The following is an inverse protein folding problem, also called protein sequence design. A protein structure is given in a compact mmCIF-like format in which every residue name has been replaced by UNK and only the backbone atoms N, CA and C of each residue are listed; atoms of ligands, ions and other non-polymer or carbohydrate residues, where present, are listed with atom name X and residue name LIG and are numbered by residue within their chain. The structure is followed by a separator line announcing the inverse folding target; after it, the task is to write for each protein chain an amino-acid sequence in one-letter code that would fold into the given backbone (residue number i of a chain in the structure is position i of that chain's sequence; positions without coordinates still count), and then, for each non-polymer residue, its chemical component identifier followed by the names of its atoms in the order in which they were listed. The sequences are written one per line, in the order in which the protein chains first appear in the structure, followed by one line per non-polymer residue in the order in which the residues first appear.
data_IF_402015749141
#
_entry.id   IF_402015749141
#
_cell.length_a   1.000
_cell.length_b   1.000
_cell.length_c   1.000
_cell.angle_alpha   90.00
_cell.angle_beta   90.00
_cell.angle_gamma   90.00
#
_symmetry.space_group_name_H-M   'P 1'
#
loop_
_entity.id
_entity.type
_entity.pdbx_description
1 polymer ?
#
# COMPACT_ATOMS: atom_id res chain seq x y z
N UNK A 1 -4.28 0.54 9.61
CA UNK A 1 -3.68 -0.42 8.63
C UNK A 1 -4.48 -1.14 7.81
N UNK A 2 -4.22 -1.40 6.78
CA UNK A 2 -5.03 -2.01 5.34
C UNK A 2 -5.65 -3.44 5.91
N UNK A 3 -4.77 -4.11 6.90
CA UNK A 3 -4.56 -5.51 7.01
C UNK A 3 -5.99 -5.38 8.24
N UNK A 4 -5.97 -4.27 8.85
CA UNK A 4 -7.34 -4.68 10.00
C UNK A 4 -8.63 -4.53 9.12
N UNK A 5 -8.86 -3.17 8.50
CA UNK A 5 -9.57 -2.83 8.02
C UNK A 5 -10.59 -3.59 6.56
N UNK A 6 -9.73 -4.80 6.21
CA UNK A 6 -9.91 -5.67 5.26
C UNK A 6 -11.09 -6.92 5.79
N UNK A 7 -11.24 -7.21 6.79
CA UNK A 7 -11.94 -7.48 7.61
C UNK A 7 -13.09 -6.95 8.43
N UNK A 8 -13.31 -5.97 8.19
CA UNK A 8 -14.26 -4.56 8.92
C UNK A 8 -15.00 -4.75 7.71
N UNK A 9 -14.38 -4.50 6.53
CA UNK A 9 -15.05 -4.65 5.02
C UNK A 9 -15.34 -5.90 4.47
N UNK A 10 -15.34 -7.23 4.73
CA UNK A 10 -15.64 -8.04 4.19
C UNK A 10 -14.45 -8.53 2.92
N UNK A 11 -13.37 -7.79 3.28
CA UNK A 11 -12.55 -7.59 1.95
C UNK A 11 -11.24 -8.84 2.24
N UNK A 12 -11.51 -10.13 3.19
CA UNK A 12 -10.31 -10.29 3.91
C UNK A 12 -9.58 -11.40 2.17
N UNK A 13 -10.38 -12.01 1.76
CA UNK A 13 -9.74 -12.72 0.54
C UNK A 13 -9.88 -11.53 -0.88
N UNK A 14 -10.06 -10.35 -0.85
CA UNK A 14 -10.41 -9.55 -2.07
C UNK A 14 -8.84 -9.63 -2.70
N UNK A 15 -8.81 -9.77 -4.21
CA UNK A 15 -7.37 -10.23 -5.04
C UNK A 15 -6.91 -8.83 -4.88
N UNK A 16 -7.98 -7.27 -5.04
CA UNK A 16 -7.16 -6.21 -5.18
C UNK A 16 -7.08 -5.45 -4.22
N UNK A 17 -6.88 -6.28 -2.92
CA UNK A 17 -7.16 -5.69 -1.66
C UNK A 17 -5.89 -6.65 -0.64
N UNK A 18 -5.40 -7.81 -1.18
CA UNK A 18 -4.36 -8.32 -0.35
C UNK A 18 -3.16 -8.18 -1.04
N UNK A 19 -2.66 -7.48 -2.08
CA UNK A 19 -1.09 -6.91 -2.50
C UNK A 19 -1.33 -5.88 -1.41
N UNK A 20 -1.74 -5.10 -1.17
CA UNK A 20 -1.64 -3.82 -0.33
C UNK A 20 -1.48 -4.46 1.08
N UNK A 21 -1.93 -5.25 1.50
CA UNK A 21 -1.53 -5.95 2.46
C UNK A 21 0.11 -6.45 2.95
N UNK A 22 0.04 -7.55 1.44
CA UNK A 22 1.50 -7.71 1.35
C UNK A 22 2.76 -5.93 1.74
N UNK A 23 2.40 -5.28 0.87
CA UNK A 23 2.86 -4.24 0.77
C UNK A 23 3.25 -3.38 1.68
N UNK A 24 2.17 -3.42 2.70
CA UNK A 24 2.10 -2.75 3.61
C UNK A 24 2.85 -3.98 5.49
N UNK A 25 2.99 -4.82 5.11
CA UNK A 25 3.75 -6.07 5.86
C UNK A 25 5.17 -5.89 5.21
N UNK A 26 6.09 -5.66 4.08
CA UNK A 26 7.43 -5.77 3.73
C UNK A 26 7.89 -4.24 3.77
N UNK A 27 7.21 -2.99 4.23
CA UNK A 27 7.60 -1.96 4.57
C UNK A 27 7.38 -1.68 5.67
N UNK A 28 6.53 -1.86 7.01
CA UNK A 28 6.62 -1.70 8.01
C UNK A 28 7.71 -1.35 9.12
N UNK A 29 8.99 -2.17 8.31
CA UNK A 29 10.15 -1.58 9.18
C UNK A 29 10.61 -0.36 8.80
N UNK A 30 10.58 -0.16 7.66
CA UNK A 30 10.89 1.42 6.94
C UNK A 30 10.97 2.55 7.17
N UNK A 31 11.38 3.46 7.44
CA UNK A 31 11.55 4.30 8.11
C UNK A 31 10.48 5.67 7.05
N UNK A 32 9.02 5.27 7.15
CA UNK A 32 8.51 5.98 6.04
C UNK A 32 7.13 7.35 6.83
N UNK A 33 7.07 8.32 5.95
CA UNK A 33 6.25 9.52 6.94
C UNK A 33 7.13 9.88 8.29
N UNK A 34 6.08 10.11 9.37
CA UNK A 34 6.29 10.50 10.33
C UNK A 34 7.48 10.18 11.07
N UNK A 35 7.73 8.78 10.80
CA UNK A 35 8.58 7.99 11.60
C UNK A 35 10.40 8.52 11.15
N UNK A 36 10.27 9.26 10.37
CA UNK A 36 11.70 9.45 9.98
C UNK A 36 11.99 10.64 10.84
N UNK A 37 11.41 11.63 11.47
CA UNK A 37 11.32 12.18 12.57
C UNK A 37 12.73 11.43 13.71
N UNK A 38 12.63 10.13 13.84
CA UNK A 38 13.11 9.39 15.30
C UNK A 38 14.29 8.73 14.55
N UNK A 39 14.41 8.85 13.40
CA UNK A 39 15.73 8.26 13.06
C UNK A 39 17.45 9.36 12.48
N UNK A 40 18.19 9.00 12.67
CA UNK A 40 19.39 9.16 12.25
C UNK A 40 19.59 9.38 11.33
N UNK A 41 20.07 11.20 11.07
CA UNK A 41 20.13 11.44 9.30
C UNK A 41 20.80 10.77 8.20
N UNK A 42 22.15 10.21 9.32
CA UNK A 42 23.07 9.07 7.94
C UNK A 42 22.31 8.00 7.67
N UNK A 43 21.78 7.27 9.04
CA UNK A 43 20.86 5.89 8.64
C UNK A 43 19.51 6.22 7.62
N UNK A 44 19.06 7.18 7.77
CA UNK A 44 17.99 7.59 6.71
C UNK A 44 18.66 7.96 4.95
N UNK A 45 19.72 8.38 5.23
CA UNK A 45 20.80 8.38 3.69
C UNK A 45 21.02 6.99 3.33
N UNK A 46 21.81 5.96 4.09
CA UNK A 46 22.33 4.63 4.31
C UNK A 46 21.10 4.12 3.38
N UNK A 47 19.90 4.04 3.89
CA UNK A 47 18.53 3.19 3.61
C UNK A 47 17.95 3.98 2.21
N UNK A 48 18.30 5.35 2.16
CA UNK A 48 17.89 5.67 0.59
C UNK A 48 17.33 5.21 -0.72
N UNK A 49 18.20 3.56 -1.05
CA UNK A 49 18.47 2.88 -2.05
C UNK A 49 17.66 2.02 -1.38
N UNK A 50 17.16 1.40 -0.66
CA UNK A 50 16.17 0.31 -0.03
C UNK A 50 14.70 0.79 -0.77
N UNK A 51 14.73 2.28 0.12
CA UNK A 51 13.09 2.77 0.06
C UNK A 51 12.76 3.23 -1.15
N UNK A 52 13.72 3.56 -2.33
CA UNK A 52 13.51 3.77 -3.55
C UNK A 52 13.00 2.47 -4.66
N UNK A 53 13.73 0.78 -3.60
CA UNK A 53 13.31 0.11 -4.19
C UNK A 53 12.08 -0.50 -3.95
N UNK A 54 11.78 -0.48 -2.91
CA UNK A 54 10.70 -0.87 -1.94
C UNK A 54 9.39 -0.20 -2.54
N UNK A 55 9.95 1.43 -2.77
CA UNK A 55 8.88 2.05 -3.32
C UNK A 55 8.46 1.73 -5.09
N UNK A 56 9.36 1.45 -5.75
CA UNK A 56 9.26 1.26 -7.34
C UNK A 56 8.44 -0.09 -6.80
N UNK A 57 8.89 -1.30 -6.29
CA UNK A 57 8.14 -2.48 -6.39
C UNK A 57 7.25 -2.30 -5.82
N UNK A 58 6.52 -1.72 -4.71
CA UNK A 58 5.31 -1.44 -4.29
C UNK A 58 4.20 -0.79 -5.30
N UNK A 59 4.71 0.57 -6.54
CA UNK A 59 4.06 0.38 -7.45
C UNK A 59 3.71 -0.02 -8.69
N UNK A 60 4.66 -1.12 -9.16
CA UNK A 60 4.74 -2.15 -10.11
C UNK A 60 3.41 -3.42 -9.75
N UNK A 61 3.59 -3.57 -8.03
CA UNK A 61 2.83 -4.60 -7.44
C UNK A 61 1.09 -3.64 -7.23
N UNK A 62 1.36 -2.46 -7.12
CA UNK A 62 -0.15 -2.01 -6.80
C UNK A 62 -0.93 -1.76 -8.08
N UNK A 63 -0.35 -1.13 -8.76
CA UNK A 63 -0.91 -0.67 -10.16
C UNK A 63 -1.70 -1.31 -10.52
N UNK A 64 -1.81 -2.79 -11.08
CA UNK A 64 -3.10 -2.91 -11.37
C UNK A 64 -4.16 -3.01 -10.51
N UNK A 65 -4.08 -3.10 -9.65
CA UNK A 65 -4.50 -3.58 -8.23
C UNK A 65 -5.81 -2.25 -8.25
N UNK A 66 -4.85 -1.23 -7.88
CA UNK A 66 -5.69 0.26 -8.07
C UNK A 66 -6.33 0.47 -8.88
N UNK A 67 -6.00 -0.03 -10.49
CA UNK A 67 -7.21 0.58 -11.35
C UNK A 67 -8.14 -0.39 -11.34
N UNK A 68 -7.99 -1.91 -10.75
CA UNK A 68 -9.10 -2.14 -10.65
C UNK A 68 -10.13 -1.97 -9.36
N UNK A 69 -10.06 -1.67 -8.50
CA UNK A 69 -10.46 -1.13 -7.23
C UNK A 69 -11.35 0.58 -7.93
N UNK A 70 -10.88 1.21 -8.74
CA UNK A 70 -11.24 2.43 -9.42
C UNK A 70 -12.73 1.91 -10.14
N UNK A 71 -11.79 0.63 -10.94
CA UNK A 71 -12.87 0.13 -12.32
C UNK A 71 -14.25 -0.37 -11.41
N UNK A 72 -13.96 -1.19 -10.35
CA UNK A 72 -15.06 -1.46 -9.75
C UNK A 72 -16.06 -0.35 -8.81
N UNK A 73 -14.99 0.74 -8.03
CA UNK A 73 -16.02 2.35 -8.09
C UNK A 73 -16.57 2.47 -8.66
N UNK A 74 -16.05 2.85 -10.01
CA UNK A 74 -16.92 3.76 -11.15
C UNK A 74 -18.35 2.76 -11.77
N UNK A 75 -18.47 1.79 -11.51
CA UNK A 75 -19.45 0.75 -11.99
C UNK A 75 -19.93 0.80 -10.61
N UNK A 76 -19.91 0.90 -9.39
CA UNK A 76 -20.47 0.90 -8.11
C UNK A 76 -21.32 1.97 -8.24
N UNK A 77 -20.60 3.45 -8.71
CA UNK A 77 -21.42 4.99 -8.77
C UNK A 77 -21.98 4.45 -10.00
N UNK A 78 -22.23 4.23 -10.56
CA UNK A 78 -22.83 3.97 -11.64
C UNK A 78 -24.63 3.37 -12.07
N UNK A 79 -24.75 2.93 -11.22
CA UNK A 79 -26.43 2.51 -10.51
C UNK A 79 -27.11 3.83 -11.02
N UNK A 80 -28.18 3.66 -11.71
CA UNK A 80 -29.47 4.26 -12.18
C UNK A 80 -30.55 4.50 -10.76
N UNK A 81 -31.21 5.56 -11.02
CA UNK A 81 -32.38 5.73 -10.39
C UNK A 81 -33.33 4.12 -10.34
#
# INVERSE_FOLDING_TARGET
MIAKCRFKAKLEDDPDILPFVGIASETETLPLGNDRIHWQAQALADLQRTLNEAQNWAREVGTTHCQNLLAREAFLLRWPD
#
